data_IF_156577507871
#
_entry.id   IF_156577507871
#
_cell.length_a   1.000
_cell.length_b   1.000
_cell.length_c   1.000
_cell.angle_alpha   90.00
_cell.angle_beta   90.00
_cell.angle_gamma   90.00
#
_symmetry.space_group_name_H-M   'P 1'
#
loop_
_entity.id
_entity.type
_entity.pdbx_description
1 polymer ?
#
# COMPACT_ATOMS: atom_id res chain seq x y z
N UNK A 1 6.11 35.36 1.93
CA UNK A 1 4.99 34.22 2.12
C UNK A 1 4.30 34.49 1.06
N UNK A 2 3.73 34.16 0.26
CA UNK A 2 2.83 34.03 -0.71
C UNK A 2 1.11 33.93 -0.27
N UNK A 3 0.35 34.96 -0.38
CA UNK A 3 -1.10 34.97 0.89
C UNK A 3 -1.80 34.39 0.29
N UNK A 4 -2.72 32.99 0.65
CA UNK A 4 -3.80 32.63 0.65
C UNK A 4 -3.68 31.98 -0.28
N UNK A 5 -2.94 31.06 -1.05
CA UNK A 5 -3.12 30.41 -2.87
C UNK A 5 -3.70 29.25 -2.62
N UNK A 6 -4.22 28.29 -1.36
CA UNK A 6 -4.66 27.86 -0.70
C UNK A 6 -6.28 27.27 -0.88
N UNK A 7 -7.06 28.90 -0.50
CA UNK A 7 -8.54 28.93 -0.83
C UNK A 7 -8.41 29.29 -2.35
N UNK A 8 -7.52 29.48 -3.13
CA UNK A 8 -7.79 29.55 -4.84
C UNK A 8 -7.31 28.26 -5.23
N UNK A 9 -6.85 27.26 -4.67
CA UNK A 9 -6.97 25.57 -5.34
C UNK A 9 -8.34 25.48 -5.16
N UNK A 10 -8.70 25.21 -3.87
CA UNK A 10 -9.83 24.67 -3.54
C UNK A 10 -11.23 25.30 -4.21
N UNK A 11 -11.13 26.80 -4.57
CA UNK A 11 -12.14 27.05 -5.33
C UNK A 11 -11.89 26.92 -6.77
N UNK A 12 -11.16 26.37 -7.39
CA UNK A 12 -10.66 25.98 -8.75
C UNK A 12 -10.26 27.72 -9.45
N UNK A 13 -10.32 28.60 -9.07
CA UNK A 13 -9.43 29.62 -9.34
C UNK A 13 -8.41 29.85 -9.79
N UNK A 14 -7.19 29.20 -9.12
CA UNK A 14 -5.72 29.07 -9.80
C UNK A 14 -5.38 27.53 -9.64
N UNK A 15 -4.46 26.86 -10.99
CA UNK A 15 -3.92 25.67 -10.77
C UNK A 15 -2.74 25.57 -9.77
N UNK A 16 -2.24 24.73 -8.85
CA UNK A 16 -0.86 25.02 -7.81
C UNK A 16 0.07 24.34 -9.17
N UNK A 17 1.18 25.16 -8.62
CA UNK A 17 2.22 24.87 -9.69
C UNK A 17 3.15 23.57 -8.85
N UNK A 18 4.20 23.26 -9.99
CA UNK A 18 5.13 21.72 -9.75
C UNK A 18 6.13 22.53 -8.81
N UNK A 19 6.51 23.37 -8.63
CA UNK A 19 7.67 24.01 -7.23
C UNK A 19 6.59 23.68 -5.49
N UNK A 20 5.47 24.18 -6.06
CA UNK A 20 4.67 23.80 -4.79
C UNK A 20 4.24 22.41 -4.38
N UNK A 21 3.67 21.57 -5.50
CA UNK A 21 3.84 20.08 -5.48
C UNK A 21 4.82 19.54 -5.03
N UNK A 22 5.87 19.50 -5.48
CA UNK A 22 7.09 18.99 -5.18
C UNK A 22 7.33 19.08 -3.62
N UNK A 23 7.45 20.37 -3.29
CA UNK A 23 7.03 20.93 -1.45
C UNK A 23 6.27 19.92 -1.05
N UNK A 24 5.18 19.79 -1.91
CA UNK A 24 3.95 19.43 -1.16
C UNK A 24 4.66 17.56 -0.55
N UNK A 25 4.95 16.83 -1.62
CA UNK A 25 5.57 15.51 -1.87
C UNK A 25 6.77 15.56 -0.92
N UNK A 26 7.83 16.57 -0.99
CA UNK A 26 8.55 16.20 0.22
C UNK A 26 8.34 16.02 1.96
N UNK A 27 6.85 16.11 1.94
CA UNK A 27 6.20 16.51 3.28
C UNK A 27 5.31 15.09 3.68
N UNK A 28 5.35 14.18 2.84
CA UNK A 28 5.19 12.55 2.18
C UNK A 28 3.27 12.83 1.90
N UNK A 29 2.95 13.21 0.80
CA UNK A 29 1.81 13.54 0.43
C UNK A 29 1.64 13.17 -0.62
N UNK A 30 0.76 11.69 -1.07
CA UNK A 30 0.97 11.40 -2.47
C UNK A 30 0.16 12.10 -3.19
N UNK A 31 1.07 13.40 -4.43
CA UNK A 31 0.59 13.63 -5.53
C UNK A 31 -0.62 13.02 -6.47
N UNK A 32 -0.03 11.62 -6.88
CA UNK A 32 -1.14 10.83 -7.49
C UNK A 32 -2.48 11.01 -7.05
N UNK A 33 -2.67 10.57 -5.67
CA UNK A 33 -3.95 10.92 -5.13
C UNK A 33 -4.37 12.43 -4.83
N UNK A 34 -3.54 13.07 -4.65
CA UNK A 34 -4.31 14.42 -4.76
C UNK A 34 -5.15 15.02 -5.96
N UNK A 35 -4.16 14.63 -6.74
CA UNK A 35 -4.35 14.72 -8.59
C UNK A 35 -5.44 14.20 -9.41
N UNK A 36 -5.48 12.51 -9.09
CA UNK A 36 -6.54 11.84 -9.52
C UNK A 36 -7.13 11.24 -8.60
N UNK A 37 -7.21 11.16 -7.73
CA UNK A 37 -8.06 10.78 -6.76
C UNK A 37 -7.57 9.01 -6.37
N UNK A 38 -6.35 8.31 -7.07
CA UNK A 38 -6.28 7.18 -7.72
C UNK A 38 -5.03 7.22 -6.50
N UNK A 39 -4.69 6.30 -5.35
CA UNK A 39 -3.52 6.32 -4.76
C UNK A 39 -2.47 5.93 -5.48
N UNK A 40 -0.67 6.46 -5.22
CA UNK A 40 -0.07 5.77 -5.86
C UNK A 40 -0.12 4.11 -5.45
N UNK A 41 0.33 3.11 -6.51
CA UNK A 41 0.43 1.67 -6.52
C UNK A 41 1.62 1.62 -5.60
N UNK A 42 1.44 1.02 -4.36
CA UNK A 42 2.65 0.28 -3.32
C UNK A 42 3.72 -0.15 -4.68
N UNK A 43 5.15 0.36 -4.81
CA UNK A 43 6.09 -0.57 -5.13
C UNK A 43 5.82 -1.14 -4.62
N UNK A 44 5.94 -2.99 -4.81
CA UNK A 44 6.36 -3.53 -3.71
C UNK A 44 7.77 -3.75 -4.80
N UNK A 45 8.98 -3.48 -4.14
CA UNK A 45 10.27 -3.39 -4.40
C UNK A 45 10.68 -4.44 -4.13
N UNK A 46 12.06 -5.57 -4.98
CA UNK A 46 12.86 -6.48 -4.66
C UNK A 46 11.34 -7.61 -4.10
N UNK A 47 10.15 -7.97 -5.35
CA UNK A 47 9.74 -8.50 -5.66
C UNK A 47 10.48 -9.62 -5.87
N UNK A 48 11.09 -11.36 -5.56
CA UNK A 48 11.45 -12.26 -6.31
C UNK A 48 10.62 -12.94 -7.10
N UNK A 49 11.13 -13.34 -8.43
CA UNK A 49 10.61 -13.65 -9.43
C UNK A 49 9.31 -14.54 -9.44
N UNK A 50 9.64 -15.24 -8.20
CA UNK A 50 8.36 -16.30 -7.74
C UNK A 50 6.88 -15.35 -7.06
N UNK A 51 7.51 -14.45 -6.56
CA UNK A 51 6.05 -13.98 -5.97
C UNK A 51 5.65 -12.93 -7.30
N UNK A 52 6.18 -12.17 -8.38
CA UNK A 52 5.98 -11.69 -9.02
C UNK A 52 5.46 -12.49 -10.27
N UNK A 53 6.02 -13.67 -10.37
CA UNK A 53 4.43 -14.60 -11.22
C UNK A 53 3.47 -15.15 -10.60
N UNK A 54 3.43 -15.01 -9.49
CA UNK A 54 2.03 -15.55 -8.30
C UNK A 54 1.20 -14.33 -8.15
N UNK A 55 2.08 -12.98 -8.43
CA UNK A 55 0.82 -11.58 -8.93
C UNK A 55 0.36 -11.49 -9.82
N UNK A 56 1.20 -11.95 -11.03
CA UNK A 56 0.92 -11.94 -12.22
C UNK A 56 -0.13 -13.15 -12.67
N UNK A 57 0.13 -14.26 -12.38
CA UNK A 57 -1.16 -15.20 -12.42
C UNK A 57 -2.60 -14.53 -11.41
N UNK A 58 -2.13 -14.18 -10.14
CA UNK A 58 -3.58 -13.89 -9.56
C UNK A 58 -4.27 -12.83 -10.19
N UNK A 59 -3.37 -11.76 -10.64
CA UNK A 59 -4.23 -10.68 -11.49
C UNK A 59 -5.06 -11.34 -13.05
N UNK A 60 -4.69 -12.46 -13.36
CA UNK A 60 -5.11 -12.54 -14.16
C UNK A 60 -6.31 -13.95 -14.35
N UNK A 61 -6.43 -14.34 -13.22
CA UNK A 61 -7.94 -14.92 -12.50
C UNK A 61 -9.06 -14.43 -12.83
N UNK A 62 -10.40 -14.99 -12.52
CA UNK A 62 -11.62 -15.01 -12.64
C UNK A 62 -11.48 -13.71 -10.94
N UNK A 63 -12.29 -12.95 -10.58
CA UNK A 63 -13.09 -12.69 -9.52
C UNK A 63 -12.85 -13.73 -7.94
N UNK A 64 -14.12 -14.77 -8.61
CA UNK A 64 -14.41 -16.13 -7.78
C UNK A 64 -12.94 -16.54 -7.43
N UNK A 65 -12.05 -17.29 -8.43
CA UNK A 65 -10.78 -17.43 -8.14
C UNK A 65 -10.45 -16.66 -7.16
N UNK A 66 -9.80 -15.51 -7.71
CA UNK A 66 -8.93 -14.31 -6.61
C UNK A 66 -9.58 -14.55 -5.10
N UNK A 67 -11.06 -14.41 -4.91
CA UNK A 67 -11.75 -14.25 -3.63
C UNK A 67 -11.39 -15.76 -2.86
N UNK A 68 -11.35 -16.68 -3.54
CA UNK A 68 -11.08 -18.05 -3.10
C UNK A 68 -9.56 -18.42 -2.21
N UNK A 69 -8.70 -17.90 -3.42
CA UNK A 69 -6.91 -17.81 -2.96
C UNK A 69 -7.06 -16.57 -1.87
N UNK A 70 -7.45 -15.36 -1.77
CA UNK A 70 -7.28 -14.62 -1.14
C UNK A 70 -7.91 -15.34 0.63
N UNK A 71 -9.07 -15.60 0.91
CA UNK A 71 -9.61 -16.51 1.66
C UNK A 71 -8.58 -17.69 2.05
N UNK A 72 -8.05 -18.71 1.06
CA UNK A 72 -7.35 -19.20 1.94
C UNK A 72 -5.52 -19.19 2.07
N UNK A 73 -5.50 -17.60 1.61
CA UNK A 73 -3.66 -17.28 2.40
C UNK A 73 -4.26 -16.60 3.31
N UNK A 74 -5.27 -15.93 3.90
CA UNK A 74 -5.64 -15.07 5.04
C UNK A 74 -5.39 -16.70 6.34
N UNK A 75 -6.48 -17.96 5.70
CA UNK A 75 -6.44 -18.45 6.47
C UNK A 75 -5.03 -18.97 6.93
N UNK A 76 -4.38 -19.73 6.38
CA UNK A 76 -2.81 -20.65 6.27
C UNK A 76 -1.82 -19.15 6.93
N UNK A 77 -2.25 -18.22 6.65
CA UNK A 77 -1.16 -17.21 7.67
C UNK A 77 -1.44 -17.06 8.96
N UNK A 78 -2.69 -16.52 9.11
CA UNK A 78 -3.42 -17.03 10.57
C UNK A 78 -3.11 -18.29 11.28
N UNK A 79 -3.01 -19.37 10.49
CA UNK A 79 -2.95 -20.57 11.50
C UNK A 79 -0.95 -20.64 11.61
N UNK A 80 -0.59 -20.01 10.45
CA UNK A 80 1.25 -20.56 10.54
C UNK A 80 1.67 -19.57 11.83
N UNK A 81 0.77 -18.31 11.95
CA UNK A 81 1.27 -17.29 13.38
C UNK A 81 0.81 -17.91 14.25
N UNK A 82 -0.36 -18.64 14.84
CA UNK A 82 -0.37 -19.37 15.71
C UNK A 82 -0.07 -20.79 16.25
N UNK A 83 1.05 -21.20 14.78
CA UNK A 83 1.87 -22.36 15.69
C UNK A 83 3.43 -22.30 15.79
N UNK A 84 3.50 -20.66 15.31
CA UNK A 84 4.86 -20.18 15.33
C UNK A 84 5.03 -19.11 16.72
N UNK A 85 3.74 -19.05 17.38
CA UNK A 85 3.49 -18.60 18.68
C UNK A 85 3.74 -19.39 19.93
N UNK A 86 3.32 -20.91 19.82
CA UNK A 86 3.44 -21.77 20.57
C UNK A 86 4.80 -22.56 20.58
N UNK A 87 5.68 -22.20 20.10
CA UNK A 87 7.58 -22.83 20.42
C UNK A 87 7.96 -22.03 20.98
N UNK A 88 7.59 -21.62 22.39
CA UNK A 88 8.71 -20.63 22.98
C UNK A 88 7.98 -21.46 24.85
N UNK A 89 8.39 -22.72 25.33
CA UNK A 89 8.66 -23.44 26.62
C UNK A 89 9.61 -22.71 27.65
N UNK A 90 9.65 -22.17 28.45
CA UNK A 90 9.99 -21.67 29.53
C UNK A 90 11.08 -22.28 29.87
N UNK A 91 12.30 -22.24 30.05
CA UNK A 91 13.73 -22.74 30.98
C UNK A 91 13.17 -22.43 32.67
N UNK A 92 13.10 -23.64 33.44
CA UNK A 92 13.24 -23.22 34.70
C UNK A 92 14.74 -23.11 34.98
N UNK A 93 15.45 -21.78 35.75
CA UNK A 93 16.01 -22.32 36.42
C UNK A 93 16.45 -22.49 37.63
N UNK A 94 16.84 -23.52 38.22
CA UNK A 94 17.60 -24.10 39.45
C UNK A 94 18.24 -23.21 40.78
#
# INVERSE_FOLDING_TARGET
>A
MEANAQGKYENGGRAPKADYLSRVAERGVDLLYVLTGSPTPIQLDNLSQVEEKVLGNYRAMFKEDQDAIRRLTSTLAEHSSVLNGKSKPTAPDS
#
